data_IF_104797958469
#
_entry.id   IF_104797958469
#
_cell.length_a   1.000
_cell.length_b   1.000
_cell.length_c   1.000
_cell.angle_alpha   90.00
_cell.angle_beta   90.00
_cell.angle_gamma   90.00
#
_symmetry.space_group_name_H-M   'P 1'
#
loop_
_entity.id
_entity.type
_entity.pdbx_description
1 polymer ?
#
# COMPACT_ATOMS: atom_id res chain seq x y z
N UNK A 1 -1.15 -30.67 -20.17
CA UNK A 1 0.05 -29.11 -19.73
C UNK A 1 -0.99 -28.14 -19.84
N UNK A 2 -2.14 -27.58 -19.44
CA UNK A 2 -3.02 -26.95 -20.33
C UNK A 2 -2.79 -25.75 -19.12
N UNK A 3 -2.23 -24.14 -19.07
CA UNK A 3 -1.94 -23.26 -18.82
C UNK A 3 -3.29 -22.55 -18.49
N UNK A 4 -3.74 -22.74 -17.48
CA UNK A 4 -4.81 -21.69 -17.01
C UNK A 4 -4.43 -20.72 -16.19
N UNK A 5 -4.24 -19.55 -16.73
CA UNK A 5 -3.88 -18.02 -15.97
C UNK A 5 -4.40 -17.56 -14.75
N UNK A 6 -3.38 -17.68 -14.04
CA UNK A 6 -3.51 -16.90 -12.13
C UNK A 6 -4.07 -15.84 -12.16
N UNK A 7 -5.24 -15.08 -13.27
CA UNK A 7 -5.06 -13.46 -12.84
C UNK A 7 -6.87 -13.90 -12.32
N UNK A 8 -7.57 -14.78 -12.27
CA UNK A 8 -9.41 -15.03 -12.40
C UNK A 8 -10.13 -15.36 -10.78
N UNK A 9 -9.08 -15.16 -10.14
CA UNK A 9 -9.39 -15.15 -8.64
C UNK A 9 -10.55 -14.29 -7.28
N UNK A 10 -9.51 -12.82 -7.99
CA UNK A 10 -9.23 -11.84 -6.62
C UNK A 10 -10.56 -11.11 -6.83
N UNK A 11 -11.85 -11.81 -6.44
CA UNK A 11 -12.95 -10.84 -6.02
C UNK A 11 -14.01 -12.04 -5.60
N UNK A 12 -13.93 -11.33 -4.29
CA UNK A 12 -15.07 -11.59 -3.04
C UNK A 12 -14.25 -12.37 -1.71
N UNK A 13 -14.61 -11.69 -0.48
CA UNK A 13 -15.95 -10.85 -0.17
C UNK A 13 -15.64 -10.55 1.26
N UNK A 14 -16.46 -9.47 2.24
CA UNK A 14 -16.26 -9.07 3.50
C UNK A 14 -17.03 -9.39 4.19
N UNK A 15 -17.22 -8.48 5.43
CA UNK A 15 -17.65 -8.35 6.59
C UNK A 15 -16.99 -7.27 7.59
N UNK A 16 -17.99 -6.12 7.83
CA UNK A 16 -18.40 -5.49 8.85
C UNK A 16 -17.81 -3.97 9.44
N UNK A 17 -17.45 -2.97 8.44
CA UNK A 17 -17.41 -1.84 8.50
C UNK A 17 -18.31 -1.32 8.11
N UNK A 18 -18.95 0.28 8.97
CA UNK A 18 -20.14 1.00 9.07
C UNK A 18 -20.70 1.26 7.81
N UNK A 19 -21.56 0.98 7.25
CA UNK A 19 -22.15 1.47 5.92
C UNK A 19 -21.48 2.16 5.00
N UNK A 20 -20.94 1.91 3.81
CA UNK A 20 -19.91 3.04 2.99
C UNK A 20 -21.04 4.11 2.80
N UNK A 21 -20.65 5.68 3.23
CA UNK A 21 -21.53 6.36 3.04
C UNK A 21 -21.83 6.62 1.41
N UNK A 22 -22.81 6.43 1.02
CA UNK A 22 -23.06 6.61 -0.39
C UNK A 22 -22.78 7.65 -1.35
N UNK A 23 -21.28 7.04 -2.39
CA UNK A 23 -20.23 7.61 -3.03
C UNK A 23 -21.42 8.32 -3.92
N UNK A 24 -21.32 9.83 -4.32
CA UNK A 24 -21.55 10.64 -5.22
C UNK A 24 -20.89 11.42 -6.01
N UNK A 25 -21.05 10.75 -7.19
CA UNK A 25 -20.50 11.22 -8.24
C UNK A 25 -20.98 12.59 -9.06
N UNK A 26 -19.91 13.95 -9.24
CA UNK A 26 -21.08 14.74 -9.64
C UNK A 26 -20.60 14.64 -11.51
N UNK A 27 -21.92 15.17 -11.66
CA UNK A 27 -22.03 14.80 -13.46
C UNK A 27 -20.58 15.33 -14.39
N UNK A 28 -20.23 16.13 -13.87
CA UNK A 28 -19.03 16.98 -14.25
C UNK A 28 -17.87 16.44 -13.98
N UNK A 29 -16.74 16.67 -14.50
CA UNK A 29 -15.30 16.49 -14.46
C UNK A 29 -14.88 17.76 -14.48
N UNK A 30 -13.39 17.59 -13.26
CA UNK A 30 -12.94 18.87 -13.00
C UNK A 30 -11.86 18.69 -13.84
N UNK A 31 -11.64 20.12 -14.22
CA UNK A 31 -10.68 20.38 -15.23
C UNK A 31 -9.20 19.75 -15.52
N UNK A 32 -8.79 19.52 -16.27
CA UNK A 32 -7.21 18.52 -16.16
C UNK A 32 -6.46 20.01 -15.22
N UNK A 33 -5.77 19.51 -14.68
CA UNK A 33 -4.68 20.10 -13.43
C UNK A 33 -3.10 20.21 -14.76
N UNK A 34 -3.07 21.29 -14.80
CA UNK A 34 -1.99 21.34 -15.80
C UNK A 34 -0.63 21.03 -15.56
N UNK A 35 0.37 21.08 -16.59
CA UNK A 35 1.79 20.65 -15.75
C UNK A 35 2.78 20.50 -14.98
N UNK A 36 2.78 19.67 -14.36
CA UNK A 36 4.14 19.70 -13.21
C UNK A 36 5.02 20.41 -13.30
N UNK A 37 5.42 21.18 -12.47
CA UNK A 37 6.62 21.98 -12.00
C UNK A 37 7.37 21.72 -11.04
N UNK A 38 7.85 20.44 -10.49
CA UNK A 38 8.17 19.55 -8.98
C UNK A 38 8.32 18.28 -9.31
N UNK A 39 9.22 17.73 -8.00
CA UNK A 39 9.41 16.59 -8.19
C UNK A 39 8.34 15.79 -7.85
N UNK A 40 7.95 14.06 -7.97
CA UNK A 40 7.07 13.42 -7.85
C UNK A 40 7.26 12.42 -6.46
N UNK A 41 6.68 12.18 -5.81
CA UNK A 41 6.30 11.50 -4.75
C UNK A 41 5.99 10.24 -4.95
N UNK A 42 6.46 8.81 -4.94
CA UNK A 42 5.23 7.70 -5.21
C UNK A 42 4.84 7.38 -4.04
N UNK A 43 3.78 6.88 -4.29
CA UNK A 43 2.88 6.67 -3.30
C UNK A 43 2.00 4.84 -3.13
N UNK A 44 2.96 4.42 -4.13
CA UNK A 44 2.87 2.55 -3.73
C UNK A 44 1.43 2.22 -4.42
N UNK A 45 0.36 3.43 -4.73
CA UNK A 45 -1.40 2.45 -4.99
C UNK A 45 -1.80 2.69 -3.70
N UNK A 46 -1.32 3.48 -2.55
CA UNK A 46 -1.81 3.47 -1.04
C UNK A 46 -3.79 3.83 -1.42
N UNK A 47 -4.63 2.89 -0.90
CA UNK A 47 -6.43 3.63 -1.41
C UNK A 47 -7.14 3.72 -0.16
N UNK A 48 -7.70 5.00 -0.32
CA UNK A 48 -8.68 5.22 0.72
C UNK A 48 -10.00 6.07 -0.06
N UNK A 49 -10.54 6.59 0.99
CA UNK A 49 -11.61 7.37 0.70
C UNK A 49 -11.37 8.99 1.10
N UNK A 50 -11.89 9.97 0.00
CA UNK A 50 -12.06 11.37 0.85
C UNK A 50 -13.33 11.84 0.61
N UNK A 51 -13.43 12.80 1.16
CA UNK A 51 -14.72 14.27 0.70
C UNK A 51 -13.67 15.10 0.03
N UNK A 52 -14.45 15.11 -1.07
CA UNK A 52 -13.57 16.08 -2.35
C UNK A 52 -14.54 17.27 -2.71
N UNK A 53 -14.41 18.54 -2.14
CA UNK A 53 -15.24 19.73 -3.32
C UNK A 53 -14.51 19.83 -4.23
N UNK A 54 -14.90 19.71 -5.64
CA UNK A 54 -14.93 20.31 -7.41
C UNK A 54 -14.95 21.51 -7.56
N UNK A 55 -14.81 21.56 -8.70
CA UNK A 55 -14.45 23.41 -8.99
C UNK A 55 -15.76 24.38 -8.60
N UNK A 56 -16.86 23.69 -8.27
CA UNK A 56 -18.15 24.37 -8.33
C UNK A 56 -18.36 24.43 -6.85
N UNK A 57 -17.56 23.84 -6.13
CA UNK A 57 -17.68 23.43 -4.28
C UNK A 57 -18.82 22.68 -4.50
N UNK A 58 -18.79 21.56 -5.25
CA UNK A 58 -20.28 20.49 -5.21
C UNK A 58 -19.25 19.37 -4.67
N UNK A 59 -19.61 18.45 -3.34
CA UNK A 59 -19.23 17.89 -2.25
C UNK A 59 -19.21 16.61 -2.94
N UNK A 60 -18.07 15.53 -2.84
CA UNK A 60 -18.63 14.23 -3.75
C UNK A 60 -17.32 13.08 -2.23
N UNK A 61 -17.96 12.10 -2.07
CA UNK A 61 -17.27 11.27 -1.63
C UNK A 61 -16.98 10.21 -2.55
N UNK A 62 -14.99 9.88 -2.62
CA UNK A 62 -14.72 9.16 -4.14
C UNK A 62 -13.64 8.09 -3.02
N UNK A 63 -14.10 6.68 -3.46
CA UNK A 63 -12.95 6.24 -3.49
C UNK A 63 -11.50 6.15 -3.97
N UNK A 64 -10.25 6.53 -4.08
CA UNK A 64 -9.37 6.31 -4.76
C UNK A 64 -8.04 5.25 -4.44
N UNK A 65 -7.07 5.09 -5.57
CA UNK A 65 -6.06 4.56 -5.16
C UNK A 65 -4.73 5.47 -6.22
N UNK A 66 -3.88 6.02 -4.69
CA UNK A 66 -3.12 7.17 -4.93
C UNK A 66 -1.99 6.62 -5.10
N UNK A 67 -1.23 6.82 -6.61
CA UNK A 67 0.19 6.32 -7.17
C UNK A 67 1.47 7.35 -6.86
N UNK A 68 1.06 8.27 -6.83
CA UNK A 68 2.35 9.73 -6.52
C UNK A 68 1.62 11.42 -6.09
N UNK A 69 2.20 11.88 -5.25
CA UNK A 69 2.13 13.06 -5.32
C UNK A 69 3.24 14.20 -5.76
N UNK A 70 2.02 15.18 -6.19
CA UNK A 70 2.72 16.27 -7.31
C UNK A 70 2.32 17.40 -7.57
N UNK A 71 3.30 18.28 -8.10
CA UNK A 71 3.10 19.95 -8.01
C UNK A 71 2.35 20.42 -8.87
N UNK A 72 1.59 21.28 -8.70
CA UNK A 72 1.01 21.87 -10.37
C UNK A 72 1.99 23.45 -10.50
N UNK A 73 1.84 24.03 -11.19
CA UNK A 73 2.89 25.09 -12.18
C UNK A 73 2.70 26.30 -11.03
N UNK A 74 1.86 26.34 -9.96
CA UNK A 74 1.27 27.48 -8.74
C UNK A 74 2.22 26.34 -7.62
N UNK A 75 2.65 25.99 -7.20
CA UNK A 75 2.99 24.75 -6.36
C UNK A 75 2.03 24.15 -5.71
N UNK A 76 0.92 24.20 -5.73
CA UNK A 76 -0.10 23.55 -5.07
C UNK A 76 -0.21 21.72 -5.33
N UNK A 77 0.35 21.01 -4.18
CA UNK A 77 0.41 19.94 -4.51
C UNK A 77 -1.44 19.02 -4.88
N UNK A 78 -1.14 18.21 -5.76
CA UNK A 78 -1.96 17.32 -5.85
C UNK A 78 -1.74 15.42 -6.11
N UNK A 79 -3.14 14.72 -5.50
CA UNK A 79 -2.99 13.69 -5.88
C UNK A 79 -3.13 13.13 -6.88
N UNK A 80 -1.83 12.40 -7.61
CA UNK A 80 -2.53 11.51 -8.76
C UNK A 80 -2.96 10.05 -8.09
N UNK A 81 -4.35 9.51 -9.02
CA UNK A 81 -5.13 8.42 -8.44
C UNK A 81 -6.03 7.83 -9.37
N UNK A 82 -5.98 6.62 -9.44
CA UNK A 82 -7.56 5.99 -9.88
C UNK A 82 -8.60 6.03 -9.18
N UNK A 83 -9.61 6.35 -9.81
CA UNK A 83 -10.57 6.99 -9.34
C UNK A 83 -11.19 5.72 -9.61
N UNK A 84 -11.97 4.96 -8.56
CA UNK A 84 -12.57 3.62 -8.41
C UNK A 84 -14.47 4.29 -9.46
N UNK A 85 -14.85 5.09 -8.77
CA UNK A 85 -15.94 5.31 -8.84
C UNK A 85 -16.37 5.75 -10.62
N UNK A 86 -14.82 6.45 -11.35
CA UNK A 86 -15.22 6.25 -12.50
C UNK A 86 -14.38 5.48 -13.46
N UNK A 87 -13.21 4.53 -12.70
CA UNK A 87 -12.75 3.64 -13.35
C UNK A 87 -11.91 4.25 -14.06
N UNK A 88 -11.47 5.42 -14.03
CA UNK A 88 -10.11 5.85 -14.33
C UNK A 88 -8.73 6.51 -13.85
N UNK A 89 -7.99 7.23 -14.32
CA UNK A 89 -6.58 7.84 -13.53
C UNK A 89 -7.49 9.40 -13.48
N UNK A 90 -7.20 10.09 -12.20
CA UNK A 90 -7.36 11.51 -12.21
C UNK A 90 -6.73 12.13 -11.12
N UNK A 91 -7.04 13.56 -11.28
CA UNK A 91 -6.38 13.93 -10.33
C UNK A 91 -6.83 14.99 -9.08
N UNK A 92 -6.56 15.24 -7.78
CA UNK A 92 -7.39 15.41 -6.63
C UNK A 92 -6.43 16.49 -6.21
N UNK A 93 -6.43 18.25 -5.56
CA UNK A 93 -6.37 19.17 -5.30
C UNK A 93 -6.09 18.45 -3.91
N UNK A 94 -4.87 18.81 -3.24
CA UNK A 94 -5.16 18.84 -1.81
C UNK A 94 -5.93 19.63 -1.00
N UNK A 95 -5.69 20.93 -1.45
CA UNK A 95 -6.34 22.07 -0.98
C UNK A 95 -8.17 21.73 -0.78
N UNK A 96 -8.65 20.85 -1.85
CA UNK A 96 -9.75 20.75 -2.13
C UNK A 96 -10.16 19.75 -1.54
N UNK A 97 -9.50 18.33 -0.36
CA UNK A 97 -9.54 17.60 0.11
C UNK A 97 -9.92 17.85 1.92
N UNK A 98 -11.51 17.83 1.91
CA UNK A 98 -11.84 18.09 3.26
C UNK A 98 -11.18 17.22 4.12
N UNK A 99 -11.77 15.77 3.76
CA UNK A 99 -10.98 14.63 5.31
C UNK A 99 -10.80 13.34 3.72
N UNK A 100 -9.86 12.17 4.75
CA UNK A 100 -9.50 11.24 4.47
C UNK A 100 -10.47 10.23 5.32
N UNK A 101 -10.99 9.35 4.13
CA UNK A 101 -12.01 8.13 5.27
C UNK A 101 -10.55 6.82 5.15
N UNK A 102 -10.41 5.95 6.27
CA UNK A 102 -9.70 5.11 5.76
C UNK A 102 -11.08 3.63 5.72
N UNK A 103 -10.42 2.43 5.46
CA UNK A 103 -11.71 1.28 5.09
C UNK A 103 -12.20 0.60 6.52
N UNK A 104 -11.87 1.13 7.68
CA UNK A 104 -12.61 1.36 8.83
C UNK A 104 -14.05 2.25 9.11
N UNK A 105 -13.56 3.23 7.78
CA UNK A 105 -14.96 4.14 7.79
C UNK A 105 -14.70 5.65 9.00
N UNK A 106 -13.45 5.34 9.15
CA UNK A 106 -12.87 6.27 10.34
C UNK A 106 -12.41 7.36 9.84
N UNK A 107 -12.70 8.91 9.97
CA UNK A 107 -12.16 10.03 9.21
C UNK A 107 -11.41 10.48 9.84
N UNK A 108 -10.56 10.57 9.37
CA UNK A 108 -9.34 11.91 9.35
C UNK A 108 -8.79 12.70 8.86
N UNK A 109 -8.44 13.68 9.68
CA UNK A 109 -7.68 14.90 8.83
C UNK A 109 -6.64 14.87 7.72
N UNK A 110 -7.28 15.30 6.98
CA UNK A 110 -6.09 14.84 5.67
C UNK A 110 -4.77 15.14 5.58
N UNK A 111 -4.30 16.30 5.93
CA UNK A 111 -2.91 16.60 6.40
C UNK A 111 -2.07 15.65 6.96
N UNK A 112 -2.40 15.12 8.22
CA UNK A 112 -1.49 14.16 9.08
C UNK A 112 -1.89 12.49 8.52
N UNK A 113 -3.17 12.64 7.72
CA UNK A 113 -3.46 11.40 7.45
C UNK A 113 -2.43 11.02 5.74
N UNK A 114 -2.28 12.03 5.22
CA UNK A 114 -1.46 11.90 4.08
C UNK A 114 -0.01 11.61 4.21
N UNK A 115 0.45 12.59 5.73
CA UNK A 115 2.18 12.56 5.80
C UNK A 115 2.19 10.68 6.52
N UNK A 116 1.49 10.49 7.22
CA UNK A 116 1.50 8.82 7.87
C UNK A 116 1.02 7.76 6.65
N UNK A 117 0.16 7.91 5.62
CA UNK A 117 -0.03 6.92 4.86
C UNK A 117 0.80 7.07 3.52
N UNK A 118 1.24 8.14 3.50
CA UNK A 118 1.90 8.29 1.84
C UNK A 118 3.34 9.18 2.12
N UNK A 119 3.68 9.30 3.37
CA UNK A 119 5.31 10.27 3.85
C UNK A 119 5.25 10.98 3.35
N UNK A 120 4.00 11.94 3.00
CA UNK A 120 4.01 13.11 2.31
C UNK A 120 3.59 14.52 3.16
N UNK A 121 4.50 15.27 3.14
CA UNK A 121 4.76 16.89 4.00
C UNK A 121 3.75 17.54 3.43
N UNK A 122 2.56 18.59 3.30
CA UNK A 122 2.02 19.59 2.64
C UNK A 122 2.58 20.75 2.29
N UNK A 123 3.37 20.85 4.32
CA UNK A 123 4.35 22.32 3.65
C UNK A 123 5.50 22.46 3.40
N UNK A 124 6.14 20.93 3.32
CA UNK A 124 7.19 20.84 2.89
C UNK A 124 7.34 20.75 0.99
N UNK A 125 7.36 21.44 0.33
CA UNK A 125 7.03 21.51 -1.29
C UNK A 125 8.74 20.92 -1.75
N UNK A 126 9.16 19.97 -0.09
CA UNK A 126 10.86 19.34 -1.55
C UNK A 126 10.47 18.23 -0.12
N UNK A 127 11.11 16.95 -0.20
CA UNK A 127 11.05 15.86 1.02
C UNK A 127 11.81 16.57 1.71
N UNK A 128 11.21 16.26 2.79
CA UNK A 128 12.13 16.82 3.88
C UNK A 128 13.42 15.96 4.15
N UNK A 129 14.77 16.87 3.74
CA UNK A 129 15.89 16.62 3.74
C UNK A 129 16.19 16.49 5.29
N UNK A 130 15.54 15.99 5.98
CA UNK A 130 15.67 15.73 7.34
C UNK A 130 16.92 13.92 7.40
N UNK A 131 17.85 14.47 7.88
CA UNK A 131 18.44 12.66 8.11
C UNK A 131 17.50 11.57 8.71
N UNK A 132 17.08 12.05 9.46
CA UNK A 132 15.54 10.76 9.86
C UNK A 132 14.58 10.20 8.92
N UNK A 133 14.53 11.43 7.79
CA UNK A 133 13.14 11.11 6.93
C UNK A 133 14.08 10.41 5.48
N UNK A 134 15.35 11.01 5.11
CA UNK A 134 16.00 9.90 4.36
C UNK A 134 16.25 8.59 4.59
N UNK A 135 16.66 8.61 6.16
CA UNK A 135 17.00 7.07 6.53
C UNK A 135 15.45 6.51 6.64
N UNK A 136 14.44 6.76 6.83
CA UNK A 136 12.97 6.11 6.66
C UNK A 136 12.68 5.96 5.25
N UNK A 137 13.00 6.18 4.80
CA UNK A 137 12.67 6.58 3.18
C UNK A 137 13.62 5.59 2.58
N UNK A 138 14.85 5.39 2.96
CA UNK A 138 15.79 3.84 2.18
C UNK A 138 15.36 3.17 2.69
N UNK A 139 14.95 2.68 4.16
CA UNK A 139 14.34 1.89 4.77
C UNK A 139 13.19 1.49 4.36
N UNK A 140 12.08 2.10 3.69
CA UNK A 140 11.18 2.20 3.18
C UNK A 140 11.32 1.58 1.55
N UNK A 141 11.94 1.65 1.01
CA UNK A 141 12.11 0.97 -0.42
C UNK A 141 13.07 0.02 -0.31
N UNK A 142 14.02 -0.13 0.28
CA UNK A 142 14.55 -1.74 0.97
C UNK A 142 13.43 -2.64 1.63
N UNK A 143 12.82 -1.87 2.00
CA UNK A 143 11.56 -3.23 2.73
C UNK A 143 10.26 -3.50 1.66
N UNK A 144 10.15 -2.30 1.07
CA UNK A 144 9.08 -2.56 0.02
C UNK A 144 8.74 -3.85 -1.01
N UNK A 145 9.57 -4.12 -1.03
CA UNK A 145 9.08 -5.72 -1.73
C UNK A 145 8.95 -6.80 -0.92
N UNK A 146 9.42 -7.20 0.20
CA UNK A 146 9.17 -7.90 1.22
C UNK A 146 7.68 -7.61 1.66
N UNK A 147 7.00 -6.31 1.93
CA UNK A 147 5.91 -5.52 2.30
C UNK A 147 4.76 -5.56 1.82
N UNK A 148 5.50 -5.60 0.20
CA UNK A 148 4.68 -5.91 -0.73
C UNK A 148 3.74 -7.17 -0.78
N UNK A 149 4.64 -8.39 -0.90
CA UNK A 149 4.38 -10.02 -0.82
C UNK A 149 4.05 -10.18 0.92
N UNK A 150 4.21 -9.92 1.54
CA UNK A 150 3.84 -9.98 3.00
C UNK A 150 2.80 -9.85 3.35
N UNK A 151 2.46 -7.92 2.99
CA UNK A 151 0.78 -7.87 2.49
C UNK A 151 -0.20 -8.82 1.57
N UNK A 152 -0.05 -9.52 0.91
CA UNK A 152 -0.57 -10.24 -0.03
C UNK A 152 -1.02 -11.34 1.10
N UNK A 153 -0.35 -12.11 1.35
CA UNK A 153 0.04 -13.05 2.63
C UNK A 153 -1.31 -12.81 3.23
N UNK A 154 -0.97 -12.02 4.44
CA UNK A 154 -1.83 -11.43 5.60
C UNK A 154 -3.06 -11.24 5.16
N UNK A 155 -3.63 -11.18 3.56
CA UNK A 155 -4.80 -10.49 3.23
C UNK A 155 -5.44 -11.31 2.43
N UNK A 156 -5.07 -12.72 2.32
CA UNK A 156 -5.44 -13.95 1.74
C UNK A 156 -7.59 -14.09 2.53
N UNK A 157 -7.39 -13.71 4.07
CA UNK A 157 -9.07 -13.33 4.81
C UNK A 157 -9.46 -11.94 4.35
N UNK A 158 -8.90 -11.23 3.80
CA UNK A 158 -9.00 -9.32 3.80
C UNK A 158 -8.59 -8.95 5.18
N UNK A 159 -7.93 -9.27 5.85
CA UNK A 159 -7.35 -8.60 7.27
C UNK A 159 -6.13 -8.96 7.41
N UNK A 160 -5.43 -7.86 7.75
CA UNK A 160 -4.33 -8.35 8.68
C UNK A 160 -4.12 -8.46 10.28
N UNK A 161 -4.33 -9.33 11.08
CA UNK A 161 -3.93 -9.45 12.29
C UNK A 161 -3.16 -8.49 13.19
N UNK A 162 -3.29 -8.37 14.42
CA UNK A 162 -2.26 -7.77 15.15
C UNK A 162 -1.01 -8.45 15.30
N UNK A 163 -0.91 -10.00 15.83
CA UNK A 163 0.07 -11.18 15.37
C UNK A 163 1.16 -10.93 14.04
N UNK A 164 0.08 -10.85 13.38
CA UNK A 164 1.09 -10.69 11.46
C UNK A 164 1.64 -9.01 11.07
N UNK A 165 0.95 -8.22 12.15
CA UNK A 165 1.52 -6.70 11.96
C UNK A 165 2.46 -6.95 12.84
N UNK A 166 2.88 -7.41 13.85
CA UNK A 166 4.14 -7.73 14.86
C UNK A 166 4.99 -7.69 13.96
N UNK A 167 4.89 -9.21 13.59
CA UNK A 167 5.52 -9.92 12.73
C UNK A 167 6.56 -8.96 11.45
N UNK A 168 5.57 -8.34 10.96
CA UNK A 168 5.86 -7.43 9.68
C UNK A 168 6.71 -6.47 10.16
N UNK A 169 6.48 -5.30 11.42
CA UNK A 169 7.57 -4.88 12.01
C UNK A 169 8.73 -5.49 12.03
N UNK A 170 8.66 -6.51 12.87
CA UNK A 170 10.39 -7.51 13.07
C UNK A 170 10.68 -7.67 12.00
N UNK A 171 10.30 -8.06 11.05
CA UNK A 171 11.29 -8.12 10.06
C UNK A 171 11.60 -6.49 9.02
N UNK A 172 11.06 -5.84 9.10
CA UNK A 172 11.39 -4.22 8.84
C UNK A 172 13.22 -4.44 9.50
N UNK A 173 12.62 -4.44 10.90
CA UNK A 173 14.31 -4.39 11.74
C UNK A 173 15.26 -4.80 11.57
N UNK A 174 14.39 -6.38 11.11
CA UNK A 174 15.76 -7.21 10.66
C UNK A 174 16.52 -7.13 9.15
N UNK A 175 15.67 -6.12 8.76
CA UNK A 175 15.94 -5.53 6.93
C UNK A 175 16.98 -4.48 7.06
N UNK A 176 16.35 -3.64 8.22
CA UNK A 176 16.86 -2.05 8.77
C UNK A 176 17.62 -2.03 9.98
N UNK A 177 18.82 -1.69 9.76
CA UNK A 177 19.71 -1.70 11.09
C UNK A 177 19.55 -0.58 12.10
N UNK A 178 19.51 0.60 11.09
CA UNK A 178 19.00 1.57 11.64
C UNK A 178 18.20 2.82 11.66
N UNK A 179 17.23 1.53 12.14
CA UNK A 179 15.72 2.30 12.71
C UNK A 179 15.55 1.90 14.19
N UNK A 180 14.68 3.04 14.51
CA UNK A 180 13.82 2.56 15.79
C UNK A 180 12.92 2.00 15.99
N UNK A 181 12.00 1.62 16.77
CA UNK A 181 10.95 0.86 17.29
C UNK A 181 9.30 1.52 16.55
N UNK A 182 9.58 3.02 16.96
CA UNK A 182 8.53 4.30 16.52
C UNK A 182 8.66 3.89 15.01
N UNK A 183 9.87 4.53 13.91
CA UNK A 183 10.34 3.98 12.85
C UNK A 183 9.80 3.37 12.28
N UNK A 184 10.31 1.74 12.87
CA UNK A 184 9.29 0.09 12.47
C UNK A 184 8.10 0.05 12.43
N UNK A 185 7.05 1.13 13.55
CA UNK A 185 5.92 0.68 13.37
C UNK A 185 5.20 1.73 12.71
N UNK A 186 6.35 2.69 12.25
CA UNK A 186 5.46 4.02 11.11
C UNK A 186 5.15 3.33 10.03
N UNK A 187 6.71 2.46 9.76
CA UNK A 187 6.44 1.75 8.34
C UNK A 187 5.39 0.41 8.13
N UNK A 188 5.85 -0.44 9.30
CA UNK A 188 4.25 -1.03 9.81
C UNK A 188 2.78 -0.96 8.91
N UNK A 189 2.40 0.52 9.67
CA UNK A 189 1.28 1.45 9.37
C UNK A 189 1.66 1.19 8.26
N UNK A 190 1.99 2.11 7.57
CA UNK A 190 1.96 2.39 6.19
C UNK A 190 1.81 0.84 5.10
N UNK A 191 2.69 -0.15 6.11
CA UNK A 191 2.14 -1.31 5.03
C UNK A 191 0.99 -2.48 5.19
N UNK A 192 0.73 -2.37 6.35
CA UNK A 192 -1.29 -2.70 6.66
C UNK A 192 -2.13 -2.28 5.79
N UNK A 193 -1.81 -0.93 5.29
CA UNK A 193 -2.69 -0.33 3.99
C UNK A 193 -2.34 -0.64 2.58
N UNK A 194 -1.37 -1.17 2.50
CA UNK A 194 -0.83 -1.82 1.38
C UNK A 194 -2.09 -2.81 0.41
N UNK A 195 -2.44 -2.13 -0.72
CA UNK A 195 -3.27 -3.61 -1.59
C UNK A 195 -2.48 -3.40 -2.92
N UNK A 196 -1.36 -3.93 -2.92
CA UNK A 196 -0.37 -4.84 -4.12
C UNK A 196 -1.49 -5.05 -4.89
N UNK A 197 -1.53 -4.60 -5.97
CA UNK A 197 -2.04 -5.07 -7.32
C UNK A 197 -0.49 -6.37 -8.08
N UNK A 198 -1.26 -7.25 -8.99
CA UNK A 198 -0.42 -8.33 -9.86
C UNK A 198 0.73 -8.37 -10.20
N UNK A 199 0.88 -6.89 -10.70
CA UNK A 199 2.00 -6.38 -11.13
C UNK A 199 2.77 -5.96 -10.09
N UNK A 200 2.53 -5.28 -9.03
CA UNK A 200 3.39 -4.79 -7.92
C UNK A 200 3.74 -5.73 -7.19
N UNK A 201 3.44 -7.16 -7.45
CA UNK A 201 3.52 -8.17 -6.65
C UNK A 201 4.55 -8.99 -7.63
N UNK A 202 4.43 -8.98 -9.28
CA UNK A 202 5.71 -9.40 -9.71
C UNK A 202 6.71 -9.24 -9.70
N UNK A 203 6.90 -7.15 -10.03
CA UNK A 203 8.10 -6.88 -9.75
C UNK A 203 8.58 -6.88 -8.45
N UNK A 204 7.81 -7.00 -6.64
CA UNK A 204 8.28 -7.78 -6.01
C UNK A 204 9.21 -9.02 -5.76
N UNK A 205 8.48 -10.09 -6.38
CA UNK A 205 8.85 -11.38 -6.58
C UNK A 205 10.41 -11.15 -7.26
N UNK A 206 10.57 -10.15 -8.18
CA UNK A 206 12.26 -9.77 -9.07
C UNK A 206 13.01 -9.26 -8.50
N UNK A 207 12.67 -8.60 -7.56
CA UNK A 207 13.28 -7.59 -6.76
C UNK A 207 14.22 -8.25 -5.67
N UNK A 208 13.56 -9.22 -4.75
CA UNK A 208 13.66 -10.23 -4.12
C UNK A 208 14.82 -11.31 -4.37
N UNK A 209 14.05 -11.76 -5.82
CA UNK A 209 14.63 -12.71 -6.52
C UNK A 209 16.29 -12.53 -6.42
N UNK A 210 16.39 -11.20 -6.78
CA UNK A 210 17.82 -10.29 -7.42
C UNK A 210 18.55 -10.38 -5.62
N UNK A 211 17.82 -10.43 -5.14
CA UNK A 211 18.96 -10.27 -3.50
C UNK A 211 19.66 -11.53 -3.24
N UNK A 212 20.37 -11.26 -1.77
CA UNK A 212 21.57 -12.41 -1.40
C UNK A 212 20.63 -13.60 -0.96
N UNK A 213 21.04 -14.64 -1.10
CA UNK A 213 20.36 -15.72 -0.50
C UNK A 213 20.15 -15.98 0.96
N UNK A 214 20.94 -15.26 2.08
CA UNK A 214 20.65 -14.54 3.48
C UNK A 214 19.58 -13.71 3.60
N UNK A 215 19.00 -12.64 3.18
CA UNK A 215 18.09 -12.38 2.49
C UNK A 215 16.81 -12.97 2.69
N UNK A 216 16.84 -13.62 1.12
CA UNK A 216 15.84 -14.47 0.75
C UNK A 216 15.15 -15.60 1.48
N UNK A 217 15.80 -16.24 2.20
CA UNK A 217 16.19 -17.68 3.86
C UNK A 217 15.39 -16.67 4.65
N UNK A 218 15.47 -15.03 5.30
CA UNK A 218 14.88 -14.60 5.92
C UNK A 218 13.53 -14.23 5.45
N UNK A 219 13.34 -13.70 4.46
CA UNK A 219 11.86 -13.26 3.82
C UNK A 219 11.08 -14.64 3.75
N UNK A 220 11.51 -15.56 3.65
CA UNK A 220 10.46 -17.00 3.29
C UNK A 220 10.08 -17.51 4.75
N UNK A 221 11.15 -17.50 6.03
CA UNK A 221 10.89 -17.82 7.43
C UNK A 221 9.86 -17.05 7.89
N UNK A 222 10.10 -15.49 7.96
CA UNK A 222 9.00 -14.55 7.90
C UNK A 222 7.58 -14.96 7.19
N UNK A 223 7.54 -15.03 6.38
CA UNK A 223 6.56 -15.64 5.81
C UNK A 223 5.74 -16.56 5.85
N UNK A 224 6.43 -17.70 6.45
CA UNK A 224 6.13 -18.71 7.08
C UNK A 224 5.25 -18.23 8.49
N UNK A 225 6.35 -17.54 9.42
CA UNK A 225 6.09 -16.73 10.51
C UNK A 225 5.01 -16.30 10.22
N UNK A 226 4.03 -15.45 9.28
CA UNK A 226 3.34 -14.52 9.25
C UNK A 226 1.72 -15.08 9.45
N UNK A 227 2.20 -16.28 7.94
CA UNK A 227 0.54 -17.32 7.86
C UNK A 227 0.26 -18.10 8.95
N UNK A 228 1.62 -18.36 9.56
CA UNK A 228 1.31 -19.33 10.97
C UNK A 228 1.25 -18.49 12.46
N UNK A 229 0.91 -16.93 12.15
CA UNK A 229 0.82 -16.69 13.83
C UNK A 229 -0.84 -16.53 14.67
N UNK A 230 -1.52 -16.68 12.85
CA UNK A 230 -3.13 -16.80 13.88
C UNK A 230 -2.80 -18.25 14.61
N UNK A 231 -2.36 -19.45 14.73
CA UNK A 231 -2.40 -20.81 14.37
C UNK A 231 -3.33 -21.43 14.12
N UNK A 232 -3.65 -20.92 12.40
CA UNK A 232 -4.93 -21.67 11.61
C UNK A 232 -4.12 -20.76 10.32
N UNK A 233 -3.63 -22.15 9.54
CA UNK A 233 -3.29 -22.12 8.00
C UNK A 233 -4.39 -22.40 7.26
N UNK A 234 -4.88 -21.58 6.55
CA UNK A 234 -5.84 -21.45 5.54
C UNK A 234 -5.16 -21.82 4.04
N UNK A 235 -6.12 -23.35 3.22
CA UNK A 235 -5.50 -23.66 2.17
C UNK A 235 -4.61 -22.62 0.79
N UNK A 236 -5.39 -21.63 1.66
CA UNK A 236 -5.27 -20.30 0.80
C UNK A 236 -3.82 -19.63 0.75
N UNK A 237 -3.38 -19.59 1.96
CA UNK A 237 -2.29 -19.01 2.44
C UNK A 237 -1.42 -19.90 2.04
N UNK A 238 -1.37 -21.34 2.34
CA UNK A 238 -0.29 -22.34 2.38
C UNK A 238 0.07 -22.27 0.27
N UNK A 239 -0.99 -22.28 -0.27
CA UNK A 239 -0.78 -22.54 -1.83
C UNK A 239 -0.19 -21.01 -2.06
N UNK A 240 -0.62 -19.57 -1.59
CA UNK A 240 0.03 -18.73 -1.71
C UNK A 240 1.47 -18.52 -1.77
N UNK A 241 1.89 -18.80 -0.21
CA UNK A 241 3.28 -18.93 0.21
C UNK A 241 3.78 -20.10 -0.65
N UNK A 242 3.79 -21.18 -0.97
CA UNK A 242 4.31 -22.38 -1.85
C UNK A 242 4.16 -21.63 -3.76
N UNK A 243 3.80 -20.91 -3.80
CA UNK A 243 3.76 -20.03 -4.88
C UNK A 243 5.06 -19.10 -5.16
N UNK A 244 5.00 -18.36 -3.84
CA UNK A 244 5.98 -17.26 -3.97
C UNK A 244 7.43 -17.95 -3.30
N UNK A 245 7.28 -19.44 -2.78
CA UNK A 245 8.80 -19.93 -2.42
C UNK A 245 9.05 -20.69 -3.51
N UNK A 246 8.52 -21.18 -4.46
CA UNK A 246 8.83 -21.68 -5.71
C UNK A 246 9.13 -20.80 -6.65
N UNK A 247 8.93 -19.74 -6.43
CA UNK A 247 9.00 -18.57 -7.90
C UNK A 247 10.43 -18.13 -6.97
N UNK A 248 10.60 -17.67 -5.85
CA UNK A 248 11.75 -17.14 -5.41
C UNK A 248 13.43 -17.72 -5.61
N UNK A 249 12.42 -19.39 -5.46
CA UNK A 249 14.27 -20.33 -5.16
C UNK A 249 13.96 -21.16 -6.38
N UNK A 250 13.10 -21.54 -7.17
CA UNK A 250 12.62 -22.43 -8.09
C UNK A 250 12.74 -23.79 -7.56
N UNK A 251 12.33 -23.84 -6.48
CA UNK A 251 12.26 -24.93 -5.99
C UNK A 251 10.84 -25.11 -5.58
N UNK A 252 9.31 -26.15 -5.17
CA UNK A 252 8.43 -26.05 -4.63
C UNK A 252 8.81 -26.45 -3.34
N UNK A 253 7.89 -26.06 -2.20
CA UNK A 253 7.66 -26.37 -1.04
C UNK A 253 7.16 -27.86 -0.83
N UNK A 254 7.67 -28.94 -0.21
CA UNK A 254 7.50 -29.98 0.13
C UNK A 254 6.99 -30.06 1.61
N UNK A 255 5.68 -30.57 1.65
CA UNK A 255 4.82 -30.45 3.20
C UNK A 255 5.70 -31.56 3.85
N UNK A 256 6.19 -31.19 4.83
CA UNK A 256 6.80 -32.23 5.94
C UNK A 256 5.81 -33.13 6.64
N UNK A 257 5.46 -34.59 6.34
CA UNK A 257 4.24 -34.98 6.67
C UNK A 257 4.52 -35.70 7.95
#
# INVERSE_FOLDING_TARGET
>A
MDGHSFLSAWRRGGSGAPEPRPSVIPEVDDRPIGDSRGGEIECEGQSFMIEYLDSKNDMSCRSITVHSVKYNAKGNPYLSAHCHQRNAPRHFLLDRIECCIDFDGVVHETKPFLVETLGFDAELPRPVNSPRASRVNVARERARPHAILLACLSRCDGYMHPDEFAILCQHCEQLCDDLTLDECNELGTSYRRLRPTTEQMMEAIEMIRAETPIILEKFLVTAHQLIAADGKLTADEVRLFDEFSSELTGVGWIEPG
#
